data_IF_452355548122
#
_entry.id   IF_452355548122
#
_cell.length_a   1.000
_cell.length_b   1.000
_cell.length_c   1.000
_cell.angle_alpha   90.00
_cell.angle_beta   90.00
_cell.angle_gamma   90.00
#
_symmetry.space_group_name_H-M   'P 1'
#
loop_
_entity.id
_entity.type
_entity.pdbx_description
1 polymer ?
#
# COMPACT_ATOMS: atom_id res chain seq x y z
N UNK A 1 -4.60 -7.30 -4.71
CA UNK A 1 -4.90 -6.28 -3.45
C UNK A 1 -6.48 -6.46 -2.95
N UNK A 2 -6.26 -6.25 -1.61
CA UNK A 2 -7.62 -6.53 -0.73
C UNK A 2 -7.91 -5.63 -0.01
N UNK A 3 -8.91 -5.08 -0.03
CA UNK A 3 -9.84 -4.27 0.99
C UNK A 3 -10.93 -4.98 2.12
N UNK A 4 -10.67 -4.57 3.11
CA UNK A 4 -11.32 -5.17 4.28
C UNK A 4 -11.56 -3.96 5.33
N UNK A 5 -12.97 -3.70 6.03
CA UNK A 5 -13.17 -2.63 7.27
C UNK A 5 -12.42 -3.64 8.35
N UNK A 6 -11.66 -2.04 8.85
CA UNK A 6 -11.33 -2.33 10.63
C UNK A 6 -12.01 -2.02 11.37
N UNK A 7 -11.57 -1.23 12.61
CA UNK A 7 -11.94 -0.82 13.57
C UNK A 7 -12.21 0.74 13.38
N UNK A 8 -13.32 1.62 14.16
CA UNK A 8 -13.26 2.79 13.79
C UNK A 8 -13.40 2.89 12.80
N UNK A 9 -13.97 2.33 11.61
CA UNK A 9 -14.75 2.55 10.47
C UNK A 9 -13.59 2.80 9.46
N UNK A 10 -12.18 2.22 9.72
CA UNK A 10 -10.96 1.98 8.76
C UNK A 10 -11.80 1.16 7.69
N UNK A 11 -10.74 1.33 6.53
CA UNK A 11 -10.75 0.63 5.47
C UNK A 11 -9.30 -0.11 5.00
N UNK A 12 -8.90 -0.87 5.21
CA UNK A 12 -7.46 -1.72 5.37
C UNK A 12 -7.46 -2.28 3.66
N UNK A 13 -5.93 -2.03 3.07
CA UNK A 13 -5.81 -2.13 1.76
C UNK A 13 -4.62 -2.78 2.07
N UNK A 14 -4.53 -3.56 1.32
CA UNK A 14 -3.12 -4.98 1.38
C UNK A 14 -3.09 -5.20 -0.06
N UNK A 15 -1.50 -5.60 0.10
CA UNK A 15 -1.29 -6.05 -1.28
C UNK A 15 -0.61 -7.63 -1.06
N UNK A 16 -1.59 -8.95 -1.46
CA UNK A 16 -0.98 -10.53 -0.50
C UNK A 16 0.38 -10.74 -1.25
N UNK A 17 0.89 -10.06 -2.80
CA UNK A 17 1.38 -10.86 -3.18
C UNK A 17 3.01 -9.92 -2.74
N UNK A 18 2.93 -8.81 -1.96
CA UNK A 18 4.02 -8.17 -1.37
C UNK A 18 3.41 -8.21 0.66
N UNK A 19 3.84 -9.19 1.00
CA UNK A 19 3.32 -9.17 2.50
C UNK A 19 3.94 -7.87 3.04
N UNK A 20 3.42 -7.36 4.01
CA UNK A 20 3.83 -6.01 4.49
C UNK A 20 3.15 -4.31 3.94
N UNK A 21 3.11 -4.64 2.64
CA UNK A 21 2.06 -3.65 2.18
C UNK A 21 1.20 -3.58 2.41
N UNK A 22 0.72 -2.31 3.64
CA UNK A 22 -0.23 -2.51 4.09
C UNK A 22 -0.22 -0.69 4.37
N UNK A 23 -2.01 -0.79 4.10
CA UNK A 23 -2.37 1.11 4.24
C UNK A 23 -3.66 1.10 4.97
N UNK A 24 -3.83 1.98 5.22
CA UNK A 24 -5.52 2.51 5.94
C UNK A 24 -6.01 4.04 5.50
N UNK A 25 -7.55 3.95 5.43
CA UNK A 25 -8.16 4.75 5.15
C UNK A 25 -9.85 4.64 5.66
N UNK A 26 -10.36 6.23 6.17
CA UNK A 26 -12.07 6.03 6.36
C UNK A 26 -12.96 6.39 5.30
N UNK A 27 -11.93 5.66 3.58
CA UNK A 27 -13.03 5.46 2.54
C UNK A 27 -11.61 4.50 2.28
N UNK A 28 -12.62 4.03 0.89
CA UNK A 28 -12.14 2.74 0.27
C UNK A 28 -11.06 3.73 -0.82
N UNK A 29 -11.14 5.10 -1.43
CA UNK A 29 -9.98 5.52 -1.99
C UNK A 29 -9.26 5.71 -1.16
N UNK A 30 -9.33 6.66 -0.05
CA UNK A 30 -8.33 7.13 0.92
C UNK A 30 -7.30 5.91 1.01
N UNK A 31 -7.45 4.55 1.26
CA UNK A 31 -7.03 3.56 1.80
C UNK A 31 -6.34 2.69 0.47
N UNK A 32 -6.69 3.26 -0.56
CA UNK A 32 -6.11 2.59 -1.95
C UNK A 32 -5.35 3.96 -2.61
N UNK A 33 -5.28 5.12 -2.59
CA UNK A 33 -4.51 6.41 -2.39
C UNK A 33 -3.39 6.33 -1.87
N UNK A 34 -3.34 6.35 -0.62
CA UNK A 34 -2.33 5.88 0.44
C UNK A 34 -1.54 4.52 0.48
N UNK A 35 -1.90 3.37 -0.03
CA UNK A 35 -1.08 2.43 -0.33
C UNK A 35 -0.51 2.57 -1.85
N UNK A 36 -1.04 3.34 -2.88
CA UNK A 36 -0.81 3.05 -3.80
C UNK A 36 0.90 4.65 -4.52
N UNK A 37 0.64 5.72 -3.42
CA UNK A 37 1.51 6.59 -2.55
C UNK A 37 2.93 5.85 -2.60
N UNK A 38 2.36 5.07 -1.22
CA UNK A 38 3.60 4.27 -0.27
C UNK A 38 4.69 3.26 -1.23
N UNK A 39 3.21 2.65 -2.14
CA UNK A 39 4.09 2.10 -3.57
C UNK A 39 5.18 2.31 -4.33
N UNK A 40 5.17 3.78 -4.91
CA UNK A 40 5.54 4.90 -6.11
C UNK A 40 6.39 5.11 -4.97
N UNK A 41 6.84 5.63 -3.93
CA UNK A 41 7.70 6.19 -3.03
C UNK A 41 8.90 5.24 -2.51
N UNK A 42 8.37 3.71 -2.62
CA UNK A 42 9.04 2.88 -2.48
C UNK A 42 9.83 2.44 -3.49
N UNK A 43 9.25 2.51 -4.93
CA UNK A 43 10.26 2.03 -6.38
C UNK A 43 11.17 3.55 -6.05
N UNK A 44 10.66 4.53 -5.74
CA UNK A 44 11.34 6.19 -6.21
C UNK A 44 12.84 5.70 -5.58
N UNK A 45 12.98 4.98 -4.49
CA UNK A 45 14.35 4.58 -3.53
C UNK A 45 14.75 3.31 -3.77
N UNK A 46 13.60 2.42 -4.03
CA UNK A 46 14.79 1.19 -4.69
C UNK A 46 15.01 1.90 -6.47
N UNK A 47 14.79 2.56 -7.27
CA UNK A 47 15.34 3.19 -8.29
C UNK A 47 16.78 4.08 -8.07
N UNK A 48 16.65 5.28 -7.12
CA UNK A 48 17.95 5.83 -6.47
C UNK A 48 18.50 4.75 -6.29
N UNK A 49 18.67 3.56 -5.73
CA UNK A 49 19.66 2.51 -5.02
C UNK A 49 20.29 1.87 -6.60
N UNK A 50 19.93 2.05 -7.46
CA UNK A 50 19.77 0.57 -8.83
C UNK A 50 19.24 -0.58 -7.98
N UNK A 51 18.76 -0.79 -7.39
CA UNK A 51 17.16 -2.08 -6.94
C UNK A 51 16.53 -2.36 -7.57
N UNK A 52 15.79 -3.77 -7.79
CA UNK A 52 14.38 -3.80 -8.50
C UNK A 52 13.68 -4.09 -7.34
N UNK A 53 12.30 -3.99 -7.45
CA UNK A 53 10.88 -4.53 -6.79
C UNK A 53 11.23 -6.16 -6.91
N UNK A 54 11.52 -7.01 -6.02
CA UNK A 54 10.79 -8.43 -6.41
C UNK A 54 9.81 -8.57 -5.24
N UNK A 55 9.08 -9.10 -5.95
CA UNK A 55 8.05 -9.40 -5.96
C UNK A 55 7.52 -11.16 -5.21
#
# INVERSE_FOLDING_TARGET
MLLYPDKDGYIVAEVPSLPGYISQGKTREQALTNIQEAMNLHIEVLQARGETLIP
#
